data_IF_099626009055
#
_entry.id   IF_099626009055
#
_cell.length_a   1.000
_cell.length_b   1.000
_cell.length_c   1.000
_cell.angle_alpha   90.00
_cell.angle_beta   90.00
_cell.angle_gamma   90.00
#
_symmetry.space_group_name_H-M   'P 1'
#
loop_
_entity.id
_entity.type
_entity.pdbx_description
1 polymer ?
#
# COMPACT_ATOMS: atom_id res chain seq x y z
N UNK A 1 0.26 3.17 -17.94
CA UNK A 1 0.00 4.03 -16.31
C UNK A 1 0.36 3.21 -15.03
N UNK A 2 1.19 4.02 -14.61
CA UNK A 2 1.93 3.16 -13.36
C UNK A 2 0.66 3.21 -12.32
N UNK A 3 0.91 2.31 -11.31
CA UNK A 3 -0.23 2.32 -9.65
C UNK A 3 0.85 1.20 -9.24
N UNK A 4 0.67 1.58 -7.71
CA UNK A 4 0.92 0.97 -6.44
C UNK A 4 0.34 -0.01 -6.24
N UNK A 5 0.64 -1.38 -6.22
CA UNK A 5 0.09 -2.56 -5.80
C UNK A 5 0.08 -2.55 -4.10
N UNK A 6 -1.09 -1.87 -4.04
CA UNK A 6 -1.13 -1.81 -2.48
C UNK A 6 -1.16 -3.57 -1.64
N UNK A 7 -2.31 -3.98 -2.47
CA UNK A 7 -2.74 -5.13 -1.52
C UNK A 7 -1.38 -6.04 -1.41
N UNK A 8 -0.32 -6.18 -2.57
CA UNK A 8 1.23 -6.97 -2.62
C UNK A 8 1.78 -6.62 -1.73
N UNK A 9 2.12 -4.98 -1.32
CA UNK A 9 2.80 -4.31 0.05
C UNK A 9 2.18 -4.92 1.12
N UNK A 10 0.79 -5.09 1.30
CA UNK A 10 0.61 -5.10 2.59
C UNK A 10 0.23 -6.46 2.79
N UNK A 11 0.13 -7.47 2.34
CA UNK A 11 0.76 -9.02 2.04
C UNK A 11 2.03 -9.06 2.62
N UNK A 12 2.98 -8.42 1.62
CA UNK A 12 4.65 -8.61 2.19
C UNK A 12 4.93 -7.96 3.52
N UNK A 13 4.03 -7.07 3.73
CA UNK A 13 4.13 -5.87 5.26
C UNK A 13 3.62 -7.63 6.42
N UNK A 14 2.87 -7.99 6.56
CA UNK A 14 1.92 -9.26 7.42
C UNK A 14 3.09 -10.24 7.32
N UNK A 15 3.33 -10.96 6.11
CA UNK A 15 4.26 -11.75 6.06
C UNK A 15 5.91 -11.75 7.10
N UNK A 16 5.99 -10.48 6.60
CA UNK A 16 7.65 -10.15 7.43
C UNK A 16 7.12 -9.41 8.90
N UNK A 17 5.87 -9.25 9.73
CA UNK A 17 5.85 -8.91 10.73
C UNK A 17 5.81 -10.41 11.86
N UNK A 18 4.65 -11.20 11.08
CA UNK A 18 4.87 -12.38 11.54
C UNK A 18 5.64 -13.03 11.88
N UNK A 19 7.27 -13.32 10.42
CA UNK A 19 8.36 -14.00 10.77
C UNK A 19 9.16 -13.34 11.91
N UNK A 20 8.89 -12.03 12.35
CA UNK A 20 9.59 -11.40 13.24
C UNK A 20 8.78 -10.88 14.93
N UNK A 21 7.78 -11.81 14.60
CA UNK A 21 6.63 -11.83 15.81
C UNK A 21 6.46 -10.46 16.53
N UNK A 22 6.26 -9.41 15.27
CA UNK A 22 5.77 -8.13 15.77
C UNK A 22 4.78 -7.86 15.11
N UNK A 23 3.88 -6.64 15.85
CA UNK A 23 2.34 -6.43 16.02
C UNK A 23 2.57 -5.10 14.61
N UNK A 24 1.60 -4.61 13.84
CA UNK A 24 1.70 -3.09 13.00
C UNK A 24 2.26 -1.95 14.62
N UNK A 25 2.11 -2.17 15.39
CA UNK A 25 1.94 -0.83 15.92
C UNK A 25 3.69 -0.83 16.08
N UNK A 26 4.86 -1.93 16.14
CA UNK A 26 5.65 -2.17 15.87
C UNK A 26 6.69 -1.70 14.71
N UNK A 27 5.76 -1.95 13.40
CA UNK A 27 6.58 -1.34 12.57
C UNK A 27 6.34 0.30 11.90
N UNK A 28 4.80 0.69 12.57
CA UNK A 28 4.63 1.98 12.78
C UNK A 28 5.93 3.00 13.56
N UNK A 29 6.13 2.32 14.81
CA UNK A 29 7.51 3.03 15.30
C UNK A 29 8.20 3.05 14.55
N UNK A 30 8.70 1.90 13.98
CA UNK A 30 10.16 1.37 12.90
C UNK A 30 10.07 2.36 12.11
N UNK A 31 9.39 2.74 11.42
CA UNK A 31 9.41 3.44 10.08
C UNK A 31 8.61 5.89 10.32
N UNK A 32 8.22 5.23 11.83
CA UNK A 32 8.29 6.83 12.02
C UNK A 32 6.54 7.31 11.80
N UNK A 33 5.46 6.38 11.73
CA UNK A 33 4.48 6.22 10.88
C UNK A 33 3.03 6.09 11.93
N UNK A 34 2.18 5.97 11.80
CA UNK A 34 1.00 5.52 12.70
C UNK A 34 0.66 4.37 11.98
N UNK A 35 -0.02 3.49 13.08
CA UNK A 35 -0.77 2.03 12.54
C UNK A 35 -1.88 2.42 11.68
N UNK A 36 -2.45 3.53 11.61
CA UNK A 36 -3.48 3.88 10.75
C UNK A 36 -2.79 4.09 9.27
N UNK A 37 -1.78 4.48 9.60
CA UNK A 37 -1.34 4.56 7.56
C UNK A 37 -0.50 3.02 7.35
N UNK A 38 -0.63 2.03 7.98
CA UNK A 38 -0.37 0.84 8.01
C UNK A 38 -1.42 0.66 7.82
N UNK A 39 -2.56 0.57 8.21
CA UNK A 39 -4.04 0.09 7.82
C UNK A 39 -4.58 0.91 6.66
N UNK A 40 -4.55 1.71 5.99
CA UNK A 40 -4.61 2.30 5.12
C UNK A 40 -4.15 1.92 3.57
N UNK A 41 -2.48 0.99 3.99
CA UNK A 41 -2.05 0.29 2.86
C UNK A 41 -3.06 -0.93 2.53
N UNK A 42 -3.63 -1.33 3.37
CA UNK A 42 -4.45 -2.97 3.87
C UNK A 42 -5.85 -2.37 2.61
N UNK A 43 -6.21 -1.38 2.65
CA UNK A 43 -7.43 -1.04 2.68
C UNK A 43 -7.47 -0.35 0.84
N UNK A 44 -6.18 -0.26 0.24
CA UNK A 44 -5.88 0.83 -0.83
C UNK A 44 -5.77 2.11 -1.10
N UNK A 45 -5.73 3.07 -0.15
CA UNK A 45 -5.51 4.23 0.17
C UNK A 45 -4.68 4.32 -0.40
N UNK A 46 -4.61 5.97 -1.14
CA UNK A 46 -3.24 6.87 -1.31
C UNK A 46 -2.56 7.07 -0.25
N UNK A 47 -1.00 6.40 0.03
CA UNK A 47 0.29 6.57 0.91
C UNK A 47 1.14 7.86 0.28
N UNK A 48 1.66 8.46 1.61
CA UNK A 48 2.52 9.50 1.30
C UNK A 48 3.66 8.54 1.11
N UNK A 49 4.33 9.38 -0.31
CA UNK A 49 5.51 8.84 -1.26
C UNK A 49 6.52 8.29 0.03
N UNK A 50 6.77 9.42 1.10
CA UNK A 50 7.96 8.97 1.86
C UNK A 50 8.14 7.53 2.50
N UNK A 51 6.41 7.11 3.70
CA UNK A 51 5.98 6.09 3.87
C UNK A 51 6.19 4.89 3.18
N UNK A 52 6.03 4.74 1.77
CA UNK A 52 6.14 3.72 0.64
C UNK A 52 7.45 4.02 0.61
N UNK A 53 8.43 4.73 0.59
CA UNK A 53 9.54 4.31 0.35
C UNK A 53 10.49 3.38 2.03
N UNK A 54 9.86 4.08 2.82
CA UNK A 54 10.21 3.21 4.07
C UNK A 54 9.70 2.08 4.62
N UNK A 55 8.79 1.95 4.00
CA UNK A 55 8.02 0.40 3.80
C UNK A 55 8.93 -0.53 3.06
N UNK A 56 9.15 0.11 1.83
CA UNK A 56 10.05 -1.35 0.87
C UNK A 56 11.55 -1.31 1.58
N UNK A 57 12.02 -0.08 2.30
CA UNK A 57 13.45 -0.54 3.07
C UNK A 57 13.31 -1.00 4.03
N UNK A 58 12.11 -1.04 4.90
CA UNK A 58 12.06 -2.21 6.14
C UNK A 58 11.52 -3.19 5.88
N UNK A 59 11.13 -3.28 4.38
CA UNK A 59 11.08 -5.34 3.65
C UNK A 59 11.93 -5.78 3.38
N UNK A 60 13.66 -4.53 2.83
CA UNK A 60 14.73 -4.95 2.34
C UNK A 60 14.19 -5.42 0.79
N UNK A 61 13.07 -4.41 0.21
CA UNK A 61 12.88 -4.91 -1.52
C UNK A 61 12.71 -3.67 -2.38
N UNK A 62 13.25 -4.05 -3.61
CA UNK A 62 12.76 -2.50 -4.51
C UNK A 62 11.31 -1.75 -4.45
N UNK A 63 11.50 -1.12 -5.13
CA UNK A 63 9.90 -0.06 -4.70
C UNK A 63 9.54 -0.42 -6.37
N UNK A 64 10.32 -1.28 -7.21
CA UNK A 64 9.65 -1.31 -8.46
C UNK A 64 8.83 -2.67 -8.21
N UNK A 65 9.15 -3.79 -7.49
CA UNK A 65 8.01 -4.88 -6.92
C UNK A 65 6.54 -4.57 -6.79
N UNK A 66 6.45 -3.40 -6.57
CA UNK A 66 5.19 -2.83 -6.04
C UNK A 66 4.68 -1.77 -7.19
N UNK A 67 5.14 -1.36 -8.28
CA UNK A 67 4.85 -0.98 -8.88
C UNK A 67 4.55 -1.63 -10.44
N UNK A 68 3.13 -1.76 -10.64
CA UNK A 68 2.57 -2.30 -11.64
C UNK A 68 1.50 -1.04 -12.74
N UNK A 69 1.91 -1.70 -13.91
CA UNK A 69 1.54 -1.15 -14.86
C UNK A 69 0.09 -1.45 -15.42
N UNK A 70 -0.90 -0.02 -14.87
CA UNK A 70 -1.82 -0.74 -15.46
C UNK A 70 -2.27 -0.73 -17.29
N UNK A 71 -2.73 -1.67 -17.79
CA UNK A 71 -3.47 -1.87 -19.08
C UNK A 71 -4.57 -0.41 -19.29
N UNK A 72 -5.12 -0.47 -20.81
CA UNK A 72 -5.88 1.52 -21.03
C UNK A 72 -7.25 0.54 -20.21
N UNK A 73 -7.73 -0.47 -20.40
CA UNK A 73 -8.98 -1.30 -19.79
C UNK A 73 -9.24 -1.00 -18.29
N UNK A 74 -7.90 -1.70 -17.78
CA UNK A 74 -8.01 -1.54 -16.26
C UNK A 74 -8.13 -0.26 -15.65
N UNK A 75 -7.62 1.06 -16.31
CA UNK A 75 -7.86 2.27 -15.91
C UNK A 75 -8.94 2.79 -16.14
N UNK A 76 -9.94 2.52 -17.62
CA UNK A 76 -10.84 3.23 -17.57
C UNK A 76 -12.32 2.71 -16.93
N UNK A 77 -12.55 1.39 -16.55
CA UNK A 77 -12.90 0.46 -15.46
C UNK A 77 -13.00 1.17 -14.04
N UNK A 78 -11.63 1.43 -13.47
CA UNK A 78 -11.23 2.30 -11.80
C UNK A 78 -12.03 3.81 -12.21
N UNK A 79 -11.88 4.46 -13.15
CA UNK A 79 -12.48 5.67 -13.50
C UNK A 79 -13.71 5.38 -13.41
N UNK A 80 -14.55 4.82 -14.08
CA UNK A 80 -15.96 4.69 -13.31
C UNK A 80 -16.36 4.39 -12.17
N UNK A 81 -15.97 3.12 -11.52
CA UNK A 81 -16.20 3.04 -10.29
C UNK A 81 -15.56 3.84 -9.46
N UNK A 82 -14.91 4.84 -9.35
CA UNK A 82 -14.69 5.87 -8.69
C UNK A 82 -15.67 7.26 -8.86
N UNK A 83 -16.17 7.09 -9.95
CA UNK A 83 -17.78 8.58 -10.31
C UNK A 83 -18.79 7.68 -9.34
N UNK A 84 -19.48 6.77 -9.48
CA UNK A 84 -19.95 6.14 -8.76
C UNK A 84 -20.34 6.13 -7.28
N UNK A 85 -18.82 6.12 -6.36
CA UNK A 85 -18.83 6.03 -5.13
C UNK A 85 -18.66 7.80 -4.68
N UNK A 86 -18.43 8.48 -5.78
CA UNK A 86 -18.44 10.15 -5.53
C UNK A 86 -20.10 10.76 -5.33
N UNK A 87 -21.09 9.70 -6.01
CA UNK A 87 -22.55 10.25 -5.64
C UNK A 87 -23.15 9.49 -4.89
N UNK A 88 -22.70 8.59 -4.23
CA UNK A 88 -23.36 7.94 -2.91
C UNK A 88 -22.78 8.45 -1.84
N UNK A 89 -22.08 9.56 -1.24
CA UNK A 89 -21.57 10.12 0.02
C UNK A 89 -22.18 11.38 0.44
#
# INVERSE_FOLDING_TARGET
MHKLDNEKLYKDILVKLNKVDKSQDYLAAKINTSRRTIWKVGKGYVIALDTFFKLCHWLDEEPSKYIVKLTKKEYAEKKRLNTDKQQSS
#
